data_IF_537746915172
#
_entry.id   IF_537746915172
#
_cell.length_a   1.000
_cell.length_b   1.000
_cell.length_c   1.000
_cell.angle_alpha   90.00
_cell.angle_beta   90.00
_cell.angle_gamma   90.00
#
_symmetry.space_group_name_H-M   'P 1'
#
loop_
_entity.id
_entity.type
_entity.pdbx_description
1 polymer ?
#
# COMPACT_ATOMS: atom_id res chain seq x y z
N UNK A 1 -12.13 -7.90 -3.58
CA UNK A 1 -12.18 -8.55 -2.53
C UNK A 1 -12.13 -7.64 -1.11
N UNK A 2 -12.72 -7.97 0.02
CA UNK A 2 -12.59 -6.86 1.26
C UNK A 2 -11.08 -6.59 1.80
N UNK A 3 -10.69 -5.43 1.93
CA UNK A 3 -9.46 -5.34 2.31
C UNK A 3 -9.62 -5.84 4.13
N UNK A 4 -8.04 -6.00 4.38
CA UNK A 4 -7.52 -6.69 5.74
C UNK A 4 -8.18 -5.36 6.92
N UNK A 5 -8.19 -6.10 7.64
CA UNK A 5 -8.35 -4.85 8.95
C UNK A 5 -7.44 -4.15 9.08
N UNK A 6 -5.72 -3.87 8.65
CA UNK A 6 -4.64 -3.20 8.39
C UNK A 6 -5.54 -2.40 8.00
N UNK A 7 -5.22 -2.94 6.57
CA UNK A 7 -5.38 -2.07 5.04
C UNK A 7 -6.46 -0.74 5.58
N UNK A 8 -7.93 -1.31 5.91
CA UNK A 8 -8.69 -0.36 7.20
C UNK A 8 -7.92 0.20 7.93
N UNK A 9 -7.32 0.26 8.94
CA UNK A 9 -7.12 0.87 9.52
C UNK A 9 -6.03 1.92 9.19
N UNK A 10 -5.04 1.69 8.20
CA UNK A 10 -4.04 3.03 7.74
C UNK A 10 -4.99 3.61 6.98
N UNK A 11 -5.84 3.26 5.80
CA UNK A 11 -6.89 3.97 5.44
C UNK A 11 -7.41 5.60 6.30
N UNK A 12 -7.72 4.94 7.07
CA UNK A 12 -8.69 5.75 7.92
C UNK A 12 -7.77 6.58 8.70
N UNK A 13 -5.94 6.13 8.88
CA UNK A 13 -5.29 6.61 9.73
C UNK A 13 -4.33 7.56 9.27
N UNK A 14 -4.34 7.91 8.41
CA UNK A 14 -3.45 8.56 7.37
C UNK A 14 -3.50 10.04 7.68
N UNK A 15 -2.60 10.94 8.57
CA UNK A 15 -3.13 12.28 8.74
C UNK A 15 -1.75 12.87 8.72
N UNK A 16 -0.51 12.23 8.68
CA UNK A 16 1.20 13.04 8.53
C UNK A 16 1.21 12.34 7.33
N UNK A 17 2.51 13.23 6.78
CA UNK A 17 3.16 12.96 5.77
C UNK A 17 4.07 11.58 5.35
N UNK A 18 4.25 10.94 6.48
CA UNK A 18 4.82 10.17 6.24
C UNK A 18 3.70 8.93 6.10
N UNK A 19 2.50 8.89 6.88
CA UNK A 19 1.80 7.61 6.33
C UNK A 19 0.87 7.93 5.12
N UNK A 20 1.05 9.29 4.46
CA UNK A 20 -0.07 9.14 3.10
C UNK A 20 1.37 8.56 2.31
N UNK A 21 2.46 8.69 2.17
CA UNK A 21 4.23 7.86 1.54
C UNK A 21 3.77 6.65 1.33
N UNK A 22 3.08 6.08 2.79
CA UNK A 22 3.23 4.54 2.67
C UNK A 22 1.95 4.23 2.20
N UNK A 23 0.71 4.96 2.11
CA UNK A 23 -0.47 4.48 1.56
C UNK A 23 -0.42 4.90 -0.28
N UNK A 24 0.30 5.50 -0.56
CA UNK A 24 1.04 5.73 -2.20
C UNK A 24 1.44 4.33 -2.54
N UNK A 25 2.90 3.93 -1.52
CA UNK A 25 3.67 3.11 -2.02
C UNK A 25 2.53 1.40 -2.37
N UNK A 26 2.08 1.40 -1.11
CA UNK A 26 0.50 0.20 -1.21
C UNK A 26 -0.24 0.31 -2.60
N UNK A 27 -0.30 1.21 -2.84
CA UNK A 27 -1.51 1.30 -4.08
C UNK A 27 -0.45 1.47 -4.92
N UNK A 28 0.46 2.07 -5.07
CA UNK A 28 1.51 1.40 -6.24
C UNK A 28 2.10 0.25 -6.12
N UNK A 29 1.69 -0.62 -5.32
CA UNK A 29 2.49 -1.98 -5.90
C UNK A 29 1.21 -3.15 -6.11
N UNK A 30 0.27 -2.77 -5.27
CA UNK A 30 -0.98 -3.50 -5.41
C UNK A 30 -1.20 -3.06 -7.38
N UNK A 31 -0.93 -1.86 -8.00
CA UNK A 31 -0.78 -1.57 -9.32
C UNK A 31 -0.18 -2.98 -10.27
N UNK A 32 1.05 -2.33 -9.21
CA UNK A 32 2.34 -2.90 -10.15
C UNK A 32 2.10 -4.48 -10.40
N UNK A 33 1.65 -5.46 -8.88
CA UNK A 33 1.19 -6.58 -9.56
C UNK A 33 0.02 -6.53 -10.35
N UNK A 34 -1.10 -6.15 -10.21
CA UNK A 34 -2.31 -6.14 -11.40
C UNK A 34 -1.19 -6.01 -12.94
N UNK A 35 -0.60 -5.41 -13.31
CA UNK A 35 0.07 -5.24 -14.42
C UNK A 35 1.32 -6.85 -14.80
N UNK A 36 1.46 -7.42 -14.12
CA UNK A 36 1.97 -8.64 -13.96
C UNK A 36 3.99 -8.28 -13.67
N UNK A 37 3.62 -7.28 -12.66
CA UNK A 37 5.31 -7.13 -12.54
C UNK A 37 5.55 -7.79 -11.32
N UNK A 38 6.64 -7.50 -10.66
CA UNK A 38 6.99 -8.88 -9.71
C UNK A 38 7.80 -8.12 -8.18
N UNK A 39 7.42 -8.76 -7.03
CA UNK A 39 7.82 -8.37 -5.99
C UNK A 39 10.01 -8.06 -6.05
N UNK A 40 10.10 -6.96 -5.89
CA UNK A 40 11.49 -7.07 -5.43
C UNK A 40 11.85 -6.45 -4.47
N UNK A 41 12.59 -7.28 -3.51
CA UNK A 41 13.33 -6.97 -2.33
C UNK A 41 14.58 -6.70 -1.71
N UNK A 42 15.13 -5.02 -1.44
CA UNK A 42 16.90 -5.30 -1.23
C UNK A 42 16.70 -4.47 -0.20
N UNK A 43 18.11 -4.44 0.84
CA UNK A 43 18.29 -4.04 1.85
C UNK A 43 19.66 -3.39 1.71
#
# INVERSE_FOLDING_TARGET
MSKGPVSNFIEHHYRHFNAAALMDAAKGYVTHLGEGGKMRVTL
#
